data_IF_377912425477
#
_entry.id   IF_377912425477
#
_cell.length_a   1.000
_cell.length_b   1.000
_cell.length_c   1.000
_cell.angle_alpha   90.00
_cell.angle_beta   90.00
_cell.angle_gamma   90.00
#
_symmetry.space_group_name_H-M   'P 1'
#
loop_
_entity.id
_entity.type
_entity.pdbx_description
1 polymer ?
#
# COMPACT_ATOMS: atom_id res chain seq x y z
N UNK A 1 4.98 1.16 21.87
CA UNK A 1 3.40 1.41 20.77
C UNK A 1 1.90 2.08 21.07
N UNK A 2 2.77 3.63 21.13
CA UNK A 2 1.79 4.56 20.81
C UNK A 2 0.58 4.57 20.03
N UNK A 3 1.08 4.61 18.84
CA UNK A 3 0.46 4.18 17.36
C UNK A 3 -0.48 3.63 17.54
N UNK A 4 -0.13 2.22 18.17
CA UNK A 4 -1.07 1.24 18.11
C UNK A 4 -2.76 1.44 19.09
N UNK A 5 -2.01 1.97 20.34
CA UNK A 5 -2.82 2.21 21.15
C UNK A 5 -4.12 3.66 21.40
N UNK A 6 -3.30 4.93 20.35
CA UNK A 6 -4.24 5.89 19.64
C UNK A 6 -4.66 5.81 18.44
N UNK A 7 -3.99 4.95 17.11
CA UNK A 7 -4.79 4.89 16.33
C UNK A 7 -4.94 3.62 15.57
N UNK A 8 -5.45 2.10 16.01
CA UNK A 8 -5.56 1.06 16.09
C UNK A 8 -5.67 0.49 14.40
N UNK A 9 -6.62 0.92 13.96
CA UNK A 9 -7.10 1.04 12.50
C UNK A 9 -5.85 1.62 11.42
N UNK A 10 -5.42 2.61 11.71
CA UNK A 10 -3.98 3.04 11.02
C UNK A 10 -3.15 1.86 11.01
N UNK A 11 -3.13 1.60 12.24
CA UNK A 11 -2.01 0.81 12.32
C UNK A 11 -2.16 -0.84 11.73
N UNK A 12 -3.66 -1.01 11.95
CA UNK A 12 -3.78 -2.02 11.05
C UNK A 12 -3.58 -2.21 9.54
N UNK A 13 -4.32 -1.31 8.77
CA UNK A 13 -4.04 -0.91 7.76
C UNK A 13 -2.81 -0.80 7.07
N UNK A 14 -1.85 -0.67 7.71
CA UNK A 14 -0.48 -0.28 7.40
C UNK A 14 0.04 -1.32 7.16
N UNK A 15 -0.38 -2.17 8.28
CA UNK A 15 0.13 -3.71 8.73
C UNK A 15 0.14 -4.21 7.54
N UNK A 16 -1.62 -4.26 7.00
CA UNK A 16 -2.24 -5.34 5.95
C UNK A 16 -1.44 -4.80 4.67
N UNK A 17 -1.46 -3.44 4.45
CA UNK A 17 -0.92 -2.91 3.48
C UNK A 17 0.92 -3.80 2.97
N UNK A 18 1.36 -3.77 3.93
CA UNK A 18 2.67 -3.93 3.77
C UNK A 18 2.47 -5.68 3.84
N UNK A 19 1.97 -6.65 4.10
CA UNK A 19 1.85 -8.15 4.13
C UNK A 19 1.40 -8.38 3.25
N UNK A 20 0.43 -7.55 2.49
CA UNK A 20 0.25 -7.47 0.94
C UNK A 20 0.79 -7.50 -0.54
N UNK A 21 1.51 -6.73 0.10
CA UNK A 21 2.96 -6.28 -0.94
C UNK A 21 3.86 -7.33 -0.91
N UNK A 22 4.41 -8.20 0.61
CA UNK A 22 5.21 -9.14 0.67
C UNK A 22 4.51 -10.15 0.16
N UNK A 23 3.36 -10.59 0.06
CA UNK A 23 2.36 -11.72 -0.15
C UNK A 23 2.76 -11.97 -2.00
N UNK A 24 2.32 -10.27 -2.49
CA UNK A 24 2.17 -9.96 -4.22
C UNK A 24 3.64 -10.38 -4.61
N UNK A 25 4.72 -9.67 -3.81
CA UNK A 25 6.21 -10.13 -4.78
C UNK A 25 6.81 -11.48 -4.06
N UNK A 26 6.03 -12.23 -3.35
CA UNK A 26 6.62 -13.76 -3.14
C UNK A 26 6.00 -14.49 -4.18
N UNK A 27 4.61 -14.16 -4.48
CA UNK A 27 4.02 -14.86 -6.11
C UNK A 27 4.26 -14.32 -7.03
N UNK A 28 4.56 -13.00 -7.38
CA UNK A 28 5.13 -12.10 -9.04
C UNK A 28 7.04 -13.18 -8.93
N UNK A 29 7.73 -13.18 -7.87
CA UNK A 29 8.84 -14.02 -8.04
C UNK A 29 8.89 -15.41 -8.59
N UNK A 30 8.02 -16.01 -7.35
CA UNK A 30 8.23 -17.59 -6.95
C UNK A 30 7.08 -18.34 -7.70
N UNK A 31 5.99 -17.80 -7.91
CA UNK A 31 5.08 -18.17 -8.44
C UNK A 31 4.30 -18.29 -9.83
N UNK A 32 4.66 -17.74 -10.13
CA UNK A 32 4.09 -16.79 -12.11
C UNK A 32 4.69 -17.74 -13.07
N UNK A 33 4.09 -18.29 -13.35
CA UNK A 33 3.92 -18.31 -15.06
C UNK A 33 3.64 -17.27 -16.08
N UNK A 34 3.67 -16.13 -15.42
CA UNK A 34 3.26 -14.98 -16.13
C UNK A 34 4.02 -14.66 -17.23
N UNK A 35 3.89 -14.74 -18.47
CA UNK A 35 4.31 -13.81 -19.71
C UNK A 35 4.71 -12.36 -19.09
N UNK A 36 5.70 -11.97 -19.27
CA UNK A 36 6.78 -11.20 -18.61
C UNK A 36 5.85 -9.56 -18.71
N UNK A 37 5.40 -9.03 -19.58
CA UNK A 37 4.59 -7.72 -19.75
C UNK A 37 3.81 -7.76 -18.14
N UNK A 38 2.93 -9.44 -17.95
CA UNK A 38 2.19 -9.49 -16.68
C UNK A 38 3.04 -9.19 -15.38
N UNK A 39 4.05 -9.96 -15.63
CA UNK A 39 4.94 -9.21 -14.22
C UNK A 39 5.22 -8.35 -14.02
N UNK A 40 5.38 -6.84 -14.89
CA UNK A 40 5.32 -5.75 -15.35
C UNK A 40 4.52 -4.71 -14.58
N UNK A 41 3.60 -5.01 -15.36
CA UNK A 41 1.77 -4.86 -14.74
C UNK A 41 1.75 -4.73 -13.47
N UNK A 42 2.21 -5.67 -12.78
CA UNK A 42 2.22 -6.76 -10.99
C UNK A 42 2.98 -5.82 -10.43
N UNK A 43 4.39 -5.69 -10.55
CA UNK A 43 5.32 -4.49 -10.31
C UNK A 43 4.59 -3.06 -10.51
N UNK A 44 4.33 -2.83 -11.42
CA UNK A 44 3.35 -1.04 -11.51
C UNK A 44 2.65 -0.93 -10.33
N UNK A 45 1.93 -1.66 -10.25
CA UNK A 45 0.26 -2.11 -8.89
C UNK A 45 1.15 -1.89 -7.91
N UNK A 46 2.06 -2.80 -7.17
CA UNK A 46 2.58 -2.83 -5.91
C UNK A 46 3.40 -1.37 -5.80
N UNK A 47 3.80 -0.93 -6.63
CA UNK A 47 4.36 0.20 -6.49
C UNK A 47 3.23 1.50 -6.35
N UNK A 48 2.26 1.59 -7.71
CA UNK A 48 1.38 2.85 -7.46
C UNK A 48 0.65 2.53 -6.52
N UNK A 49 0.08 1.48 -5.92
CA UNK A 49 -0.89 1.92 -4.79
C UNK A 49 -0.69 2.29 -3.67
N UNK A 50 0.58 1.49 -2.83
CA UNK A 50 1.76 2.83 -1.95
C UNK A 50 1.55 4.30 -2.19
N UNK A 51 1.72 4.33 -3.31
CA UNK A 51 1.98 5.84 -3.39
C UNK A 51 0.57 6.74 -3.42
N UNK A 52 -0.50 6.03 -4.07
CA UNK A 52 -1.71 6.61 -4.16
C UNK A 52 -2.45 6.57 -2.56
N UNK A 53 -1.79 5.53 -1.77
CA UNK A 53 -2.28 5.92 0.14
C UNK A 53 -1.78 6.51 0.52
N UNK A 54 -0.38 7.01 -0.37
CA UNK A 54 -0.18 8.42 0.55
C UNK A 54 -0.47 9.43 0.26
N UNK A 55 -1.03 9.64 -1.05
CA UNK A 55 -1.24 10.80 -1.57
C UNK A 55 -2.63 10.92 -1.63
N UNK A 56 -3.61 9.83 -1.17
CA UNK A 56 -4.78 10.30 -0.68
C UNK A 56 -5.06 10.45 1.04
N UNK A 57 -3.78 9.65 1.89
CA UNK A 57 -3.41 10.27 3.23
C UNK A 57 -3.69 12.02 3.55
N UNK A 58 -2.34 12.38 2.33
CA UNK A 58 -2.24 13.85 2.05
C UNK A 58 -3.29 14.82 1.89
N UNK A 59 -4.23 14.01 0.89
CA UNK A 59 -5.44 14.78 0.66
C UNK A 59 -6.33 15.21 1.77
N UNK A 60 -6.22 14.32 2.74
CA UNK A 60 -7.96 14.08 3.80
C UNK A 60 -7.30 14.75 5.10
N UNK A 61 -5.69 14.43 4.76
CA UNK A 61 -4.98 15.53 5.77
C UNK A 61 -4.83 16.88 5.66
N UNK A 62 -5.06 17.26 4.46
CA UNK A 62 -4.56 18.94 3.81
C UNK A 62 -6.04 19.22 4.45
N UNK A 63 -7.02 18.69 3.66
CA UNK A 63 -8.75 18.70 4.20
C UNK A 63 -8.87 19.01 5.68
N UNK A 64 -8.30 18.50 6.68
CA UNK A 64 -8.55 18.80 7.91
C UNK A 64 -7.88 19.33 8.53
N UNK A 65 -7.16 20.11 8.02
CA UNK A 65 -6.32 21.51 8.16
C UNK A 65 -6.96 22.72 7.93
N UNK A 66 -7.91 22.71 6.98
CA UNK A 66 -8.99 23.81 6.60
C UNK A 66 -8.45 24.78 5.36
N UNK A 67 -7.54 24.33 4.72
CA UNK A 67 -6.34 24.87 3.78
C UNK A 67 -7.33 24.38 2.57
N UNK A 68 -8.85 23.90 2.04
CA UNK A 68 -9.57 23.46 1.04
C UNK A 68 -10.53 24.25 1.13
#
# INVERSE_FOLDING_TARGET
>A
MELFARNPEIFLLVTLNYLLVAIALIHLIFKSDYPIGSRLIWVAILWVVPVLGIAAYWLVWYRRQGKL
#
